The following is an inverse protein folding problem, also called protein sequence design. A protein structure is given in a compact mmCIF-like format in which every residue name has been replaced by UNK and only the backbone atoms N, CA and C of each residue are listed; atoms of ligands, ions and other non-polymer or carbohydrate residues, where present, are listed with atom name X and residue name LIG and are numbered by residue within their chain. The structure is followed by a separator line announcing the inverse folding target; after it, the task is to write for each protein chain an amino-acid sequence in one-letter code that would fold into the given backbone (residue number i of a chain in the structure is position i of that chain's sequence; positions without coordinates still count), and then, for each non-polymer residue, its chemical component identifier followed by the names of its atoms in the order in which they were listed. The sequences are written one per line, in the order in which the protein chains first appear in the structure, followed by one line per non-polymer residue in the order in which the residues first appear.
data_IF_306572287913
#
_entry.id   IF_306572287913
#
_cell.length_a   1.000
_cell.length_b   1.000
_cell.length_c   1.000
_cell.angle_alpha   90.00
_cell.angle_beta   90.00
_cell.angle_gamma   90.00
#
_symmetry.space_group_name_H-M   'P 1'
#
loop_
_entity.id
_entity.type
_entity.pdbx_description
1 polymer ?
#
# COMPACT_ATOMS: atom_id res chain seq x y z
N UNK A 1 31.00 -30.26 23.45
CA UNK A 1 30.35 -30.83 22.22
C UNK A 1 30.08 -29.24 21.16
N UNK A 2 30.40 -29.20 19.97
CA UNK A 2 30.46 -28.90 18.92
C UNK A 2 30.15 -29.32 17.71
N UNK A 3 28.92 -29.19 17.19
CA UNK A 3 27.76 -29.91 16.18
C UNK A 3 28.06 -28.98 14.98
N UNK A 4 29.28 -29.04 14.29
CA UNK A 4 29.26 -28.54 12.80
C UNK A 4 30.12 -30.15 12.05
N UNK A 5 29.00 -30.88 11.51
CA UNK A 5 29.20 -31.63 11.20
C UNK A 5 27.75 -32.18 10.27
N UNK A 6 27.66 -31.32 9.01
CA UNK A 6 26.41 -32.34 7.88
C UNK A 6 26.53 -31.58 7.06
N UNK A 7 27.82 -32.00 6.30
CA UNK A 7 27.79 -31.44 4.76
C UNK A 7 28.77 -32.40 4.31
N UNK A 8 28.18 -33.44 3.05
CA UNK A 8 28.64 -34.32 2.21
C UNK A 8 29.90 -33.87 1.31
N UNK A 9 30.80 -34.24 0.98
CA UNK A 9 31.97 -34.01 0.48
C UNK A 9 31.76 -33.95 -1.03
N UNK A 10 31.59 -33.40 -1.93
CA UNK A 10 32.35 -33.39 -2.98
C UNK A 10 33.61 -33.70 -3.47
N UNK A 11 34.03 -34.96 -4.69
CA UNK A 11 35.67 -35.02 -4.66
C UNK A 11 36.63 -34.17 -5.30
N UNK A 12 37.79 -34.47 -4.79
CA UNK A 12 38.60 -34.11 -5.22
C UNK A 12 39.11 -34.35 -6.56
N UNK A 13 39.45 -33.51 -7.79
CA UNK A 13 40.32 -33.46 -8.95
C UNK A 13 40.68 -32.09 -9.36
N UNK A 14 42.10 -32.03 -9.74
CA UNK A 14 42.33 -30.72 -10.09
C UNK A 14 43.31 -29.42 -9.56
N UNK A 15 43.94 -29.42 -8.98
CA UNK A 15 45.10 -28.65 -8.36
C UNK A 15 46.12 -28.12 -9.47
N UNK A 16 46.10 -27.07 -10.04
CA UNK A 16 46.97 -25.97 -10.26
C UNK A 16 46.82 -25.04 -11.00
N UNK A 17 47.51 -23.66 -10.30
CA UNK A 17 48.51 -22.73 -11.49
C UNK A 17 47.48 -21.50 -11.80
N UNK A 18 47.30 -20.66 -11.12
CA UNK A 18 47.46 -19.42 -11.84
C UNK A 18 48.52 -18.50 -11.52
N UNK A 19 49.63 -18.52 -12.27
CA UNK A 19 49.83 -17.29 -13.07
C UNK A 19 51.13 -17.28 -13.95
N UNK A 20 51.06 -16.19 -14.52
CA UNK A 20 52.15 -15.47 -15.70
C UNK A 20 52.42 -16.64 -16.76
N UNK A 21 52.57 -15.88 -18.41
CA UNK A 21 53.75 -15.46 -18.51
C UNK A 21 53.25 -14.57 -20.47
N UNK A 22 53.66 -13.14 -20.26
CA UNK A 22 53.66 -12.79 -21.27
C UNK A 22 54.21 -13.43 -22.57
N UNK A 23 53.48 -13.06 -23.93
CA UNK A 23 54.44 -12.91 -25.14
C UNK A 23 53.91 -13.68 -26.86
N UNK A 24 53.87 -12.03 -27.09
CA UNK A 24 53.94 -11.68 -29.09
C UNK A 24 52.60 -12.30 -29.72
N UNK A 25 52.38 -11.12 -30.84
CA UNK A 25 51.77 -11.41 -31.89
C UNK A 25 52.28 -11.73 -32.54
N UNK A 26 51.36 -12.37 -34.11
CA UNK A 26 51.60 -11.59 -35.44
C UNK A 26 50.61 -11.07 -35.93
N UNK A 27 50.19 -10.24 -36.34
CA UNK A 27 49.26 -9.68 -37.70
C UNK A 27 49.79 -10.07 -38.73
N UNK A 28 49.35 -9.12 -40.10
CA UNK A 28 47.99 -10.08 -40.54
C UNK A 28 47.93 -10.54 -42.21
N UNK A 29 46.58 -11.43 -42.65
CA UNK A 29 46.23 -11.07 -44.09
C UNK A 29 44.73 -10.92 -43.88
N UNK A 30 45.02 -10.16 -44.96
CA UNK A 30 43.34 -9.68 -45.25
C UNK A 30 42.58 -10.63 -46.49
N UNK A 31 41.50 -10.44 -46.06
CA UNK A 31 40.33 -11.65 -47.08
C UNK A 31 38.86 -10.16 -47.06
N UNK A 32 38.75 -10.14 -48.47
CA UNK A 32 37.34 -8.88 -48.36
C UNK A 32 35.91 -9.36 -47.53
N UNK A 33 35.29 -8.67 -47.41
CA UNK A 33 33.98 -8.78 -46.91
C UNK A 33 32.76 -9.49 -47.85
N UNK A 34 31.91 -10.45 -47.08
CA UNK A 34 30.79 -10.80 -47.86
C UNK A 34 29.54 -10.12 -47.64
N UNK A 35 28.42 -9.50 -48.16
CA UNK A 35 27.02 -8.97 -47.45
C UNK A 35 26.21 -9.63 -46.84
N UNK A 36 25.95 -9.12 -45.63
CA UNK A 36 24.89 -9.72 -44.41
C UNK A 36 23.63 -9.42 -45.16
N UNK A 37 22.98 -10.71 -44.53
CA UNK A 37 21.33 -11.17 -45.32
C UNK A 37 20.41 -9.92 -44.22
N UNK A 38 19.68 -9.65 -45.14
CA UNK A 38 18.31 -8.54 -44.98
C UNK A 38 17.96 -8.89 -43.84
N UNK A 39 17.64 -7.97 -42.65
CA UNK A 39 17.11 -7.87 -41.67
C UNK A 39 15.55 -7.73 -41.84
N UNK A 40 14.67 -9.29 -41.30
CA UNK A 40 13.43 -8.94 -41.37
C UNK A 40 13.09 -7.89 -40.50
N UNK A 41 11.99 -6.76 -40.90
CA UNK A 41 11.31 -5.73 -40.23
C UNK A 41 10.86 -6.41 -38.98
N UNK A 42 11.15 -6.76 -37.74
CA UNK A 42 10.12 -7.28 -36.85
C UNK A 42 9.33 -5.54 -36.53
N UNK A 43 7.51 -6.20 -36.63
CA UNK A 43 6.81 -4.79 -36.31
C UNK A 43 6.50 -4.43 -34.82
N UNK A 44 7.21 -2.89 -34.35
CA UNK A 44 7.05 -3.08 -33.07
C UNK A 44 5.55 -3.44 -32.29
N UNK A 45 5.67 -4.20 -31.36
CA UNK A 45 4.89 -4.52 -30.22
C UNK A 45 4.52 -3.51 -29.90
N UNK A 46 2.61 -3.67 -29.64
CA UNK A 46 2.60 -1.86 -28.68
C UNK A 46 3.14 -1.70 -27.38
N UNK A 47 3.65 -0.99 -27.29
CA UNK A 47 3.61 -0.56 -25.79
C UNK A 47 2.83 -0.22 -25.01
N UNK A 48 2.35 -1.05 -24.18
CA UNK A 48 1.13 -1.06 -23.01
C UNK A 48 1.63 0.02 -22.36
N UNK A 49 1.04 0.83 -21.63
CA UNK A 49 1.16 2.43 -21.43
C UNK A 49 1.37 1.66 -19.78
N UNK A 50 2.67 1.91 -19.47
CA UNK A 50 2.98 1.82 -18.28
C UNK A 50 2.39 2.65 -17.32
N UNK A 51 1.54 1.86 -16.54
CA UNK A 51 0.73 2.12 -15.28
C UNK A 51 1.58 3.10 -14.37
N UNK A 52 1.44 4.54 -14.02
CA UNK A 52 2.50 5.16 -12.47
C UNK A 52 2.12 4.32 -11.73
N UNK A 53 3.82 3.88 -11.17
CA UNK A 53 3.69 2.91 -9.83
C UNK A 53 3.09 3.30 -8.60
N UNK A 54 2.26 4.68 -8.28
CA UNK A 54 1.77 4.99 -7.38
C UNK A 54 0.03 4.82 -7.66
N UNK A 55 -0.28 4.47 -8.60
CA UNK A 55 -1.54 4.41 -9.07
C UNK A 55 -2.19 2.80 -8.49
N UNK A 56 -3.57 2.80 -7.81
CA UNK A 56 -3.97 2.07 -7.02
C UNK A 56 -4.55 0.92 -7.76
N UNK A 57 -4.22 -0.27 -7.65
CA UNK A 57 -4.02 -1.85 -8.44
C UNK A 57 -5.66 -1.91 -7.84
N UNK A 58 -6.26 -2.23 -9.00
CA UNK A 58 -7.66 -2.93 -9.19
C UNK A 58 -7.38 -4.18 -9.93
N UNK A 59 -7.19 -5.15 -8.87
CA UNK A 59 -7.49 -6.39 -9.47
C UNK A 59 -8.62 -7.78 -8.95
N UNK A 60 -9.47 -8.16 -9.67
CA UNK A 60 -10.44 -8.86 -8.83
C UNK A 60 -9.55 -10.09 -8.08
N UNK A 61 -10.11 -10.67 -6.93
CA UNK A 61 -9.64 -11.30 -5.92
C UNK A 61 -9.97 -11.93 -4.85
N UNK A 62 -10.30 -13.51 -4.70
CA UNK A 62 -10.44 -13.64 -3.20
C UNK A 62 -9.67 -13.17 -2.05
N UNK A 63 -10.93 -13.03 -0.55
CA UNK A 63 -10.20 -12.66 0.81
C UNK A 63 -9.26 -14.10 0.16
N UNK A 64 -8.10 -13.52 1.19
CA UNK A 64 -7.25 -14.65 1.69
C UNK A 64 -7.95 -14.78 3.61
N UNK A 65 -7.57 -15.72 4.21
CA UNK A 65 -7.89 -15.79 5.84
C UNK A 65 -9.61 -15.22 5.77
N UNK A 66 -9.68 -15.18 7.25
CA UNK A 66 -10.46 -14.34 8.07
C UNK A 66 -11.33 -12.87 7.67
N UNK A 67 -12.18 -12.56 7.17
CA UNK A 67 -12.64 -11.38 6.95
C UNK A 67 -12.76 -10.51 8.10
N UNK A 68 -12.60 -10.11 8.70
CA UNK A 68 -13.03 -9.77 10.51
C UNK A 68 -13.37 -8.60 10.24
N UNK A 69 -13.02 -7.69 8.81
CA UNK A 69 -13.25 -5.89 8.71
C UNK A 69 -13.73 -5.77 7.71
N UNK A 70 -14.81 -6.16 7.32
CA UNK A 70 -15.64 -6.37 5.57
C UNK A 70 -15.62 -4.94 5.73
N UNK A 71 -16.04 -4.49 3.83
CA UNK A 71 -16.62 -3.33 3.78
C UNK A 71 -17.77 -2.65 4.16
N UNK A 72 -18.29 -1.69 4.44
CA UNK A 72 -19.33 -1.25 4.60
C UNK A 72 -20.28 -0.11 3.34
N UNK A 73 -20.48 -1.37 2.32
CA UNK A 73 -21.32 -0.83 1.14
C UNK A 73 -22.73 -0.17 1.17
N UNK A 74 -23.02 1.18 0.57
CA UNK A 74 -24.16 1.46 0.25
C UNK A 74 -25.17 -0.19 -0.29
N UNK A 75 -26.17 0.31 0.65
CA UNK A 75 -27.47 -1.14 0.25
C UNK A 75 -28.38 -0.51 -0.59
N UNK A 76 -28.78 -1.31 -1.32
CA UNK A 76 -30.04 -0.84 -2.23
C UNK A 76 -30.98 0.38 -2.49
N UNK A 77 -31.36 0.18 -0.57
CA UNK A 77 -32.24 1.03 -0.38
C UNK A 77 -31.51 2.32 -0.16
N UNK A 78 -30.33 2.64 -0.03
CA UNK A 78 -29.85 3.61 0.60
C UNK A 78 -29.52 4.72 -0.88
N UNK A 79 -30.03 5.35 -1.57
CA UNK A 79 -30.26 6.56 -2.48
C UNK A 79 -29.37 7.27 -2.53
N UNK A 80 -29.20 8.23 -1.08
CA UNK A 80 -29.07 9.39 -0.76
C UNK A 80 -27.31 8.96 -0.72
N UNK A 81 -26.95 8.24 0.01
CA UNK A 81 -25.67 7.63 0.39
C UNK A 81 -24.69 7.27 -1.16
N UNK A 82 -25.34 6.86 -1.51
CA UNK A 82 -25.44 6.25 -3.51
C UNK A 82 -24.82 7.78 -4.00
N UNK A 83 -25.76 8.49 -3.70
CA UNK A 83 -25.57 9.99 -4.59
C UNK A 83 -24.58 10.55 -3.79
N UNK A 84 -23.96 10.64 -2.98
CA UNK A 84 -22.96 11.21 -1.98
C UNK A 84 -21.86 10.07 -2.25
N UNK A 85 -21.98 9.13 -3.21
CA UNK A 85 -20.55 8.22 -3.34
C UNK A 85 -20.20 8.22 -4.51
N UNK A 86 -21.32 8.37 -5.79
CA UNK A 86 -21.07 9.35 -7.09
C UNK A 86 -20.62 10.12 -7.10
N UNK A 87 -20.95 11.47 -6.35
CA UNK A 87 -20.11 12.87 -6.08
C UNK A 87 -18.51 12.82 -5.81
N UNK A 88 -18.67 11.75 -4.90
CA UNK A 88 -17.30 11.51 -4.82
C UNK A 88 -16.16 10.57 -5.55
N UNK A 89 -16.81 9.86 -6.73
CA UNK A 89 -16.60 9.16 -7.48
C UNK A 89 -15.58 7.43 -7.08
N UNK A 90 -16.63 7.62 -5.89
CA UNK A 90 -16.02 6.06 -5.37
C UNK A 90 -15.62 5.20 -6.31
N UNK A 91 -14.72 4.35 -5.96
CA UNK A 91 -14.20 3.12 -7.41
C UNK A 91 -13.72 1.85 -6.48
N UNK A 92 -13.87 0.74 -6.96
CA UNK A 92 -14.82 0.31 -6.99
C UNK A 92 -16.51 0.93 -6.52
N UNK A 93 -17.20 0.95 -6.75
CA UNK A 93 -18.58 1.37 -5.76
C UNK A 93 -19.43 -0.20 -6.07
N UNK A 94 -19.81 -0.64 -4.53
CA UNK A 94 -20.29 -1.84 -4.55
C UNK A 94 -19.92 -2.90 -4.73
N UNK A 95 -18.64 -3.17 -5.12
CA UNK A 95 -18.11 -4.04 -5.53
C UNK A 95 -16.43 -4.59 -4.65
N UNK A 96 -16.75 -3.60 -3.99
CA UNK A 96 -15.34 -3.32 -2.81
C UNK A 96 -14.65 -4.78 -2.72
N UNK A 97 -15.61 -5.14 -2.52
CA UNK A 97 -15.19 -6.62 -1.51
C UNK A 97 -14.54 -8.21 -3.07
N UNK A 98 -14.66 -7.89 -3.94
CA UNK A 98 -13.78 -8.43 -5.14
C UNK A 98 -12.52 -7.64 -5.20
N UNK A 99 -12.20 -6.41 -4.54
CA UNK A 99 -10.77 -6.30 -5.37
C UNK A 99 -9.63 -6.41 -3.76
N UNK A 100 -9.40 -7.50 -3.50
CA UNK A 100 -8.67 -7.90 -2.86
C UNK A 100 -7.31 -7.70 -3.10
N UNK A 101 -6.45 -7.26 -2.64
CA UNK A 101 -4.84 -7.38 -2.77
C UNK A 101 -3.90 -7.51 -1.62
N UNK A 102 -2.59 -8.55 -1.73
CA UNK A 102 -2.11 -8.82 -0.97
C UNK A 102 -0.62 -8.25 -1.57
N UNK A 103 0.01 -7.68 -0.10
CA UNK A 103 1.30 -6.43 -0.15
C UNK A 103 2.12 -7.15 0.26
N UNK A 104 3.25 -7.43 -0.04
CA UNK A 104 4.42 -7.98 0.57
C UNK A 104 5.22 -6.63 1.47
N UNK A 105 5.35 -7.10 2.95
CA UNK A 105 5.50 -5.94 4.18
C UNK A 105 7.53 -6.29 4.02
N UNK A 106 7.81 -5.52 2.95
CA UNK A 106 9.32 -5.92 2.30
C UNK A 106 10.22 -4.39 3.39
N UNK A 107 10.25 -4.13 4.42
CA UNK A 107 10.63 -3.28 4.89
C UNK A 107 12.01 -3.54 5.53
N UNK A 108 12.67 -2.79 5.43
CA UNK A 108 14.14 -2.85 6.72
C UNK A 108 14.08 -3.40 8.09
N UNK A 109 13.11 -2.82 8.46
CA UNK A 109 12.33 -2.89 9.85
C UNK A 109 11.70 -4.21 10.14
N UNK A 110 12.26 -5.30 10.69
CA UNK A 110 11.40 -6.37 10.97
C UNK A 110 10.55 -5.87 11.78
N UNK A 111 10.20 -4.76 12.44
CA UNK A 111 8.97 -4.39 13.44
C UNK A 111 7.70 -5.05 13.29
N UNK A 112 7.27 -4.71 12.05
CA UNK A 112 6.16 -5.30 11.74
C UNK A 112 5.92 -6.78 12.11
N UNK A 113 6.91 -7.76 11.36
CA UNK A 113 6.85 -9.36 12.24
C UNK A 113 6.84 -9.45 13.03
N UNK A 114 7.91 -9.10 13.82
CA UNK A 114 7.47 -8.89 15.41
C UNK A 114 6.33 -8.86 16.29
N UNK A 115 5.75 -7.47 16.12
CA UNK A 115 4.68 -7.05 16.47
C UNK A 115 3.29 -7.33 15.69
N UNK A 116 2.94 -8.29 14.84
CA UNK A 116 1.99 -9.34 14.43
C UNK A 116 2.06 -10.77 13.76
N UNK A 117 2.56 -10.65 13.96
CA UNK A 117 3.77 -12.21 13.19
C UNK A 117 3.48 -12.55 12.23
N UNK A 118 3.45 -11.40 11.12
CA UNK A 118 3.04 -10.85 9.60
C UNK A 118 4.01 -10.88 8.86
N UNK A 119 4.59 -11.10 7.77
CA UNK A 119 4.94 -10.99 6.28
C UNK A 119 4.46 -10.03 4.92
N UNK A 120 3.01 -9.70 5.12
CA UNK A 120 2.33 -9.14 4.47
C UNK A 120 0.71 -8.59 5.20
N UNK A 121 0.32 -7.32 4.06
CA UNK A 121 -0.76 -7.21 4.43
C UNK A 121 -1.92 -7.84 3.46
N UNK A 122 -2.97 -8.01 3.65
CA UNK A 122 -4.12 -8.45 3.06
C UNK A 122 -5.52 -7.37 2.71
N UNK A 123 -5.58 -6.81 2.18
CA UNK A 123 -6.23 -5.42 2.15
C UNK A 123 -7.60 -5.70 0.85
N UNK A 124 -8.66 -4.98 1.54
CA UNK A 124 -9.34 -4.07 0.88
C UNK A 124 -8.94 -2.64 0.18
N UNK A 125 -9.15 -2.32 -1.14
CA UNK A 125 -9.21 -1.21 -1.02
C UNK A 125 -10.30 -0.38 -2.50
N UNK A 126 -9.94 1.27 -2.20
CA UNK A 126 -11.05 1.97 -3.03
C UNK A 126 -10.38 2.93 -3.39
N UNK A 127 -10.82 3.78 -4.10
CA UNK A 127 -10.62 5.41 -4.59
C UNK A 127 -11.60 6.43 -4.61
N UNK A 128 -11.41 7.63 -3.92
CA UNK A 128 -12.34 9.12 -4.30
C UNK A 128 -11.83 9.68 -4.52
N UNK A 129 -12.32 10.82 -5.07
CA UNK A 129 -11.90 12.03 -5.83
C UNK A 129 -12.47 13.02 -4.60
N UNK A 130 -12.13 14.23 -4.78
CA UNK A 130 -13.19 15.18 -3.82
C UNK A 130 -13.44 16.35 -5.29
N UNK A 131 -14.94 17.10 -5.23
CA UNK A 131 -15.16 17.42 -6.28
C UNK A 131 -14.77 18.81 -6.93
N UNK A 132 -14.66 18.57 -7.98
CA UNK A 132 -13.76 19.87 -8.71
C UNK A 132 -12.26 19.09 -8.94
N UNK A 133 -11.87 18.25 -8.04
CA UNK A 133 -10.38 17.86 -8.38
C UNK A 133 -10.12 16.45 -9.35
N UNK A 134 -9.29 16.16 -10.04
CA UNK A 134 -8.73 15.18 -10.30
C UNK A 134 -8.21 14.17 -9.78
N UNK A 135 -7.47 14.45 -8.93
CA UNK A 135 -6.79 13.68 -7.38
C UNK A 135 -7.40 12.93 -7.00
N UNK A 136 -6.66 11.54 -7.31
CA UNK A 136 -7.36 10.37 -6.23
C UNK A 136 -6.86 10.03 -5.20
N UNK A 137 -7.50 9.57 -4.32
CA UNK A 137 -6.93 9.63 -2.57
C UNK A 137 -8.06 8.06 -2.58
N UNK A 138 -6.61 6.79 -2.72
CA UNK A 138 -6.78 5.68 -2.01
C UNK A 138 -6.66 5.21 -0.59
N UNK A 139 -8.34 4.27 -0.46
CA UNK A 139 -8.51 3.81 1.39
C UNK A 139 -7.99 2.48 0.78
N UNK A 140 -7.58 2.32 2.02
CA UNK A 140 -7.28 0.81 2.07
C UNK A 140 -6.72 0.27 3.41
N UNK A 141 -7.27 -1.15 3.95
CA UNK A 141 -6.99 -1.29 5.30
C UNK A 141 -6.99 -2.82 5.40
N UNK A 142 -6.41 -3.29 6.11
CA UNK A 142 -6.17 -4.61 6.52
C UNK A 142 -7.51 -5.28 7.26
N UNK A 143 -7.79 -6.37 6.19
CA UNK A 143 -9.29 -7.01 6.34
C UNK A 143 -8.76 -8.13 7.63
N UNK A 144 -8.40 -8.64 7.69
CA UNK A 144 -7.95 -9.53 9.15
C UNK A 144 -7.76 -9.16 10.43
N UNK A 145 -6.96 -7.70 10.33
CA UNK A 145 -6.36 -7.31 11.72
C UNK A 145 -6.55 -5.91 12.08
N UNK A 146 -7.48 -5.37 10.95
CA UNK A 146 -8.04 -3.54 11.09
C UNK A 146 -6.74 -2.92 11.32
N UNK A 147 -5.83 -2.85 10.31
CA UNK A 147 -5.09 -1.60 10.25
C UNK A 147 -5.28 -0.94 8.76
N UNK A 148 -5.61 0.56 9.39
CA UNK A 148 -5.69 1.49 8.56
C UNK A 148 -5.20 2.35 7.70
N UNK A 149 -4.65 2.22 6.66
CA UNK A 149 -3.92 3.38 5.92
C UNK A 149 -4.84 4.88 6.30
N UNK A 150 -4.02 5.25 7.63
CA UNK A 150 -4.71 6.69 7.78
C UNK A 150 -4.34 8.06 6.95
N UNK A 151 -3.14 8.20 6.24
CA UNK A 151 -2.20 9.09 5.49
C UNK A 151 -2.63 9.96 4.60
N UNK A 152 -3.74 8.85 3.75
CA UNK A 152 -4.66 9.73 2.69
C UNK A 152 -5.53 10.57 3.03
N UNK A 153 -6.05 10.44 3.98
CA UNK A 153 -7.28 11.03 5.09
C UNK A 153 -6.83 12.23 5.68
N UNK A 154 -5.08 12.58 6.00
CA UNK A 154 -4.85 13.84 5.77
C UNK A 154 -4.62 14.37 4.73
N UNK A 155 -4.18 13.99 3.89
CA UNK A 155 -3.84 14.65 2.55
C UNK A 155 -5.33 15.18 1.86
N UNK A 156 -6.26 14.90 1.60
CA UNK A 156 -7.39 15.12 1.15
C UNK A 156 -8.12 16.29 1.69
N UNK A 157 -7.72 16.12 3.04
CA UNK A 157 -8.11 17.33 4.05
C UNK A 157 -6.91 18.73 4.12
N UNK A 158 -6.13 18.43 3.27
CA UNK A 158 -4.85 19.41 2.95
C UNK A 158 -4.25 19.33 4.46
N UNK A 159 -4.09 18.68 5.17
CA UNK A 159 -3.23 18.89 6.72
C UNK A 159 -1.83 18.59 6.18
N UNK A 160 -0.70 19.04 6.74
CA UNK A 160 0.86 18.89 6.49
C UNK A 160 0.95 17.37 6.20
N UNK A 161 2.24 16.60 5.60
CA UNK A 161 2.80 15.69 5.76
C UNK A 161 3.15 15.07 7.22
N UNK A 162 3.32 16.19 8.35
CA UNK A 162 4.20 15.72 9.41
C UNK A 162 2.60 15.74 10.82
N UNK A 163 1.53 16.08 9.97
CA UNK A 163 0.24 15.80 11.03
C UNK A 163 -0.05 14.53 11.34
N UNK A 164 0.00 13.44 10.26
CA UNK A 164 -0.03 11.75 11.52
C UNK A 164 1.13 12.14 12.30
N UNK A 165 2.06 12.19 12.35
CA UNK A 165 3.12 12.23 13.01
C UNK A 165 3.15 12.87 14.53
N UNK A 166 2.36 14.03 14.43
CA UNK A 166 2.05 14.79 15.55
C UNK A 166 0.55 14.49 16.47
N UNK A 167 -0.47 13.67 15.66
CA UNK A 167 -1.47 12.87 15.69
C UNK A 167 -1.11 11.48 16.68
N UNK A 168 -0.10 10.58 16.47
CA UNK A 168 0.48 9.76 17.26
C UNK A 168 0.86 9.93 18.11
N UNK A 169 1.46 10.84 18.24
CA UNK A 169 2.61 11.50 19.83
C UNK A 169 1.75 12.31 20.48
N UNK A 170 0.54 12.72 20.43
CA UNK A 170 -0.56 13.76 20.96
C UNK A 170 -1.39 12.97 21.28
N UNK A 171 -1.52 11.54 20.96
CA UNK A 171 -2.41 10.16 21.82
C UNK A 171 -1.53 9.38 22.43
N UNK A 172 -1.27 9.50 24.41
CA UNK A 172 -0.86 8.65 24.86
C UNK A 172 -0.78 7.08 23.94
N UNK A 173 0.35 6.47 24.06
CA UNK A 173 0.06 4.98 23.60
C UNK A 173 -0.15 4.47 22.43
N UNK A 174 -0.20 5.65 21.51
CA UNK A 174 -1.25 5.31 19.81
C UNK A 174 0.22 5.26 19.14
N UNK A 175 1.16 5.26 19.23
CA UNK A 175 2.95 5.66 18.85
C UNK A 175 3.57 4.07 18.61
N UNK A 176 3.06 3.54 19.48
CA UNK A 176 3.15 2.06 20.08
C UNK A 176 2.75 0.69 18.88
N UNK A 177 1.05 1.22 19.16
CA UNK A 177 0.10 0.31 18.50
C UNK A 177 0.08 0.21 16.83
N UNK A 178 0.60 1.79 16.63
CA UNK A 178 0.76 2.05 14.85
C UNK A 178 2.10 1.81 14.40
N UNK A 179 1.68 1.67 12.67
CA UNK A 179 3.01 1.29 12.13
C UNK A 179 3.32 2.34 11.34
N UNK A 180 4.27 2.82 10.77
CA UNK A 180 4.95 3.92 10.01
C UNK A 180 5.90 2.53 8.98
N UNK A 181 4.88 2.83 7.47
CA UNK A 181 5.51 1.36 6.90
C UNK A 181 6.08 2.77 5.95
N UNK A 182 7.66 2.39 5.80
CA UNK A 182 8.60 2.86 4.70
C UNK A 182 9.19 1.89 3.94
N UNK A 183 9.09 2.34 2.36
CA UNK A 183 9.79 1.60 1.46
C UNK A 183 8.86 0.25 0.87
N UNK A 184 9.29 -0.74 -0.06
CA UNK A 184 8.56 -1.79 -0.53
C UNK A 184 7.36 -0.95 -1.45
N UNK A 185 6.13 -1.25 -1.79
CA UNK A 185 5.31 -0.85 -2.23
C UNK A 185 4.78 0.16 -2.12
N UNK A 186 4.86 1.38 -2.83
CA UNK A 186 4.62 2.80 -2.42
C UNK A 186 2.96 3.14 -2.36
N UNK A 187 2.14 2.32 -2.89
CA UNK A 187 0.67 2.16 -2.65
C UNK A 187 0.52 2.26 -0.88
N UNK A 188 1.35 1.37 0.02
CA UNK A 188 1.19 1.14 0.88
C UNK A 188 1.49 1.68 2.04
N UNK A 189 2.68 3.24 1.36
CA UNK A 189 3.57 3.47 2.27
C UNK A 189 2.43 4.61 2.97
N UNK A 190 3.30 4.96 4.38
CA UNK A 190 2.84 5.47 5.18
C UNK A 190 2.00 4.92 6.59
N UNK A 191 1.61 5.56 7.25
CA UNK A 191 0.82 5.50 8.38
C UNK A 191 -0.39 4.27 8.46
N UNK A 192 -0.18 3.59 9.30
CA UNK A 192 -1.19 2.46 9.47
C UNK A 192 -1.61 2.46 11.50
N UNK A 193 -2.64 2.29 11.28
CA UNK A 193 -3.33 2.33 12.47
C UNK A 193 -4.61 1.59 12.65
N UNK A 194 -4.61 0.75 14.14
CA UNK A 194 -6.12 -0.12 14.39
C UNK A 194 -7.22 0.63 13.80
N UNK A 195 -8.36 0.19 13.83
CA UNK A 195 -9.60 0.66 12.47
C UNK A 195 -10.35 1.71 13.88
N UNK A 196 -10.39 1.07 15.48
CA UNK A 196 -11.37 2.28 16.03
C UNK A 196 -10.55 3.60 16.11
N UNK A 197 -9.00 3.32 16.68
CA UNK A 197 -8.17 4.52 16.52
C UNK A 197 -8.36 5.41 15.68
N UNK A 198 -8.36 4.65 13.91
CA UNK A 198 -8.22 5.42 12.97
C UNK A 198 -9.78 5.87 12.80
N UNK A 199 -10.50 5.21 13.01
CA UNK A 199 -12.28 5.95 13.11
C UNK A 199 -12.26 7.14 13.95
N UNK A 200 -12.09 6.76 15.14
CA UNK A 200 -11.80 7.84 16.10
C UNK A 200 -11.23 9.13 15.50
N UNK A 201 -9.89 8.93 15.73
CA UNK A 201 -9.14 9.89 14.55
C UNK A 201 -9.37 11.04 13.23
N UNK A 202 -10.15 9.96 12.49
CA UNK A 202 -10.66 10.66 11.10
C UNK A 202 -12.04 11.12 11.59
N UNK A 203 -12.35 10.77 12.05
CA UNK A 203 -14.06 11.62 12.71
C UNK A 203 -13.83 12.98 13.05
N UNK A 204 -12.91 13.52 14.04
CA UNK A 204 -12.35 14.39 14.32
C UNK A 204 -12.10 15.26 13.65
N UNK A 205 -11.43 15.57 12.17
CA UNK A 205 -11.44 16.35 10.83
C UNK A 205 -11.91 15.90 9.34
N UNK A 206 -12.60 14.53 9.37
CA UNK A 206 -12.99 14.38 7.63
C UNK A 206 -14.52 14.50 7.68
N UNK A 207 -15.30 15.28 8.51
CA UNK A 207 -16.16 15.76 8.75
C UNK A 207 -16.83 15.96 6.37
N UNK A 208 -15.82 16.73 5.83
CA UNK A 208 -16.39 17.14 4.35
C UNK A 208 -16.24 15.88 3.51
N UNK A 209 -15.47 15.10 3.99
CA UNK A 209 -15.33 13.66 3.20
C UNK A 209 -16.21 12.51 3.86
N UNK A 210 -16.69 12.22 4.54
CA UNK A 210 -17.23 11.35 5.42
C UNK A 210 -17.96 10.63 4.70
N UNK A 211 -18.81 10.97 3.90
CA UNK A 211 -19.51 9.87 2.64
C UNK A 211 -18.67 8.87 2.06
N UNK A 212 -17.56 9.73 1.62
CA UNK A 212 -16.75 9.14 1.05
C UNK A 212 -15.92 7.80 2.37
N UNK A 213 -15.96 8.18 3.48
CA UNK A 213 -14.85 7.14 4.07
C UNK A 213 -16.36 5.95 5.02
N UNK A 214 -17.18 6.28 4.78
CA UNK A 214 -17.94 5.04 4.85
C UNK A 214 -18.30 3.85 4.14
N UNK A 215 -17.58 3.58 3.21
CA UNK A 215 -17.48 2.20 2.87
C UNK A 215 -16.48 1.10 3.55
N UNK A 216 -15.47 1.65 4.49
CA UNK A 216 -14.76 1.66 5.54
C UNK A 216 -15.17 1.80 6.73
N UNK A 217 -15.23 2.65 7.47
CA UNK A 217 -16.27 2.84 9.01
C UNK A 217 -17.91 2.80 8.93
N UNK A 218 -18.60 2.76 7.73
CA UNK A 218 -19.85 2.76 8.32
C UNK A 218 -20.92 3.79 8.29
N UNK A 219 -21.85 3.46 8.46
CA UNK A 219 -22.81 5.17 8.53
C UNK A 219 -23.15 5.84 9.47
N UNK A 220 -22.67 5.03 10.40
CA UNK A 220 -22.54 5.45 11.73
C UNK A 220 -21.02 6.66 12.09
N UNK A 221 -20.46 6.31 11.24
CA UNK A 221 -19.20 7.07 10.96
C UNK A 221 -19.65 8.99 10.60
N UNK A 222 -20.89 8.74 10.17
CA UNK A 222 -21.52 10.25 9.74
C UNK A 222 -22.09 11.13 10.69
N UNK A 223 -22.07 10.27 11.94
CA UNK A 223 -23.10 10.75 12.84
C UNK A 223 -22.38 11.40 13.95
N UNK A 224 -20.94 10.75 13.72
CA UNK A 224 -19.86 10.64 14.93
C UNK A 224 -18.43 11.66 14.81
N UNK A 225 -19.16 12.32 13.15
CA UNK A 225 -17.63 13.15 12.50
C UNK A 225 -18.18 14.52 12.95
N UNK A 226 -16.82 15.23 13.82
CA UNK A 226 -17.41 16.62 14.28
C UNK A 226 -16.86 17.73 13.08
N UNK A 227 -18.20 18.60 13.40
CA UNK A 227 -18.71 19.40 12.07
C UNK A 227 -17.48 20.52 12.41
N UNK A 228 -16.97 21.33 11.05
CA UNK A 228 -16.20 22.24 11.26
C UNK A 228 -16.61 23.55 12.00
N UNK A 229 -17.38 23.62 12.00
CA UNK A 229 -17.86 24.85 12.73
C UNK A 229 -17.48 24.73 14.72
N UNK A 230 -17.61 23.23 14.90
CA UNK A 230 -17.52 22.59 16.67
C UNK A 230 -16.11 23.11 16.95
N UNK A 231 -15.82 23.42 18.05
CA UNK A 231 -14.41 23.74 18.92
C UNK A 231 -13.22 22.63 18.63
N UNK A 232 -13.99 21.72 18.94
CA UNK A 232 -13.03 20.48 18.96
C UNK A 232 -12.81 19.92 17.46
N UNK A 233 -13.38 20.61 16.07
CA UNK A 233 -12.83 19.93 15.19
C UNK A 233 -11.11 20.04 14.53
N UNK A 234 -10.82 19.21 14.48
CA UNK A 234 -8.95 19.36 14.08
C UNK A 234 -8.25 19.27 15.26
N UNK A 235 -8.85 18.61 16.63
CA UNK A 235 -7.98 18.35 17.84
C UNK A 235 -7.45 17.29 17.51
N UNK A 236 -7.41 16.52 16.74
CA UNK A 236 -6.87 15.23 16.91
C UNK A 236 -6.90 14.29 18.09
N UNK A 237 -7.75 14.54 18.97
CA UNK A 237 -7.76 13.89 20.54
C UNK A 237 -8.82 12.85 20.47
N UNK A 238 -8.28 11.17 20.63
CA UNK A 238 -9.15 10.75 20.98
C UNK A 238 -9.34 9.88 22.77
N UNK A 239 -10.53 8.94 22.21
CA UNK A 239 -10.79 8.38 24.10
C UNK A 239 -9.54 7.44 24.45
N UNK A 240 -8.77 7.53 25.38
CA UNK A 240 -8.13 6.76 25.56
C UNK A 240 -8.24 5.31 26.35
N UNK A 241 -9.38 4.72 26.44
CA UNK A 241 -9.84 3.53 26.17
C UNK A 241 -10.05 2.84 24.82
N UNK A 242 -9.83 3.33 23.92
CA UNK A 242 -9.51 2.61 22.65
C UNK A 242 -8.04 2.21 22.09
N UNK A 243 -7.08 2.69 22.72
CA UNK A 243 -6.04 2.64 22.70
C UNK A 243 -5.17 1.34 23.72
#
# INVERSE_FOLDING_TARGET
MRVDQLLNPVPEGERENWASVVTTVPQPQAQLPLPPPRAAYQSPRPKGQKQPKDAPIFRKGEPKGAVIFPPHEASDDDEELKEKHKLFQVYPMGEIVDYCHHIPYSSDKKTFLTKTGRDAFEVFQYTFKLPGEDKEYAVMWDYNIGLVRITPFFKCCKYSKTTPAKVLNGNPGLREISHSITGGALAAQGYWMPFECAKAVAATFCYNVRHALTPLFGKDFLDICIHPAHPSYGNFKIDQSII
#
